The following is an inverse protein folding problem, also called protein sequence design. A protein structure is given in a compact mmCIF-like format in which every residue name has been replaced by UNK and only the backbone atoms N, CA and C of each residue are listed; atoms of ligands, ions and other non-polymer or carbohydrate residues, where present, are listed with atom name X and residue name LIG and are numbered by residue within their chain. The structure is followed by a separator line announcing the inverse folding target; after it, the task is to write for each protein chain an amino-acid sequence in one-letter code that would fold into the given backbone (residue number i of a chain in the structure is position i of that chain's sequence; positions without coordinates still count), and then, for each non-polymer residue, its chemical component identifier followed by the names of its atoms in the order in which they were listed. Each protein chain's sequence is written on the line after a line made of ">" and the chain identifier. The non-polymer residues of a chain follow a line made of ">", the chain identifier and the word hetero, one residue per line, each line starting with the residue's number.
data_IF_781864195300
#
_entry.id   IF_781864195300
#
_cell.length_a   1.000
_cell.length_b   1.000
_cell.length_c   1.000
_cell.angle_alpha   90.00
_cell.angle_beta   90.00
_cell.angle_gamma   90.00
#
_symmetry.space_group_name_H-M   'P 1'
#
loop_
_entity.id
_entity.type
_entity.pdbx_description
1 polymer ?
#
# COMPACT_ATOMS: atom_id res chain seq x y z
N UNK A 1 -37.57 -8.69 14.75
CA UNK A 1 -36.71 -7.37 15.59
C UNK A 1 -35.22 -8.20 15.20
N UNK A 2 -34.46 -7.64 14.09
CA UNK A 2 -33.11 -8.02 13.79
C UNK A 2 -32.22 -7.71 14.67
N UNK A 3 -31.11 -8.64 14.83
CA UNK A 3 -29.94 -8.90 15.02
C UNK A 3 -28.70 -8.29 14.20
N UNK A 4 -28.48 -6.77 14.71
CA UNK A 4 -27.68 -6.36 13.98
C UNK A 4 -25.97 -7.07 14.29
N UNK A 5 -24.86 -7.65 13.48
CA UNK A 5 -24.12 -8.25 13.73
C UNK A 5 -23.08 -7.08 14.45
N UNK A 6 -22.18 -7.79 15.50
CA UNK A 6 -21.27 -7.21 16.05
C UNK A 6 -19.95 -6.91 14.84
N UNK A 7 -19.93 -5.64 14.28
CA UNK A 7 -18.42 -5.19 13.87
C UNK A 7 -17.36 -5.50 15.37
N UNK A 8 -16.54 -5.65 15.40
CA UNK A 8 -15.67 -5.76 16.38
C UNK A 8 -14.95 -4.38 16.45
N UNK A 9 -15.47 -3.63 16.94
CA UNK A 9 -14.29 -2.24 17.54
C UNK A 9 -13.06 -2.93 17.70
N UNK A 10 -11.69 -2.75 17.51
CA UNK A 10 -10.88 -3.32 18.69
C UNK A 10 -10.69 -2.29 19.66
N UNK A 11 -11.15 -3.05 21.18
CA UNK A 11 -11.51 -2.42 22.41
C UNK A 11 -9.66 -1.70 22.38
N UNK A 12 -9.43 -0.62 21.82
CA UNK A 12 -7.76 -0.27 22.00
C UNK A 12 -7.29 -0.10 23.40
N UNK A 13 -8.41 0.50 24.63
CA UNK A 13 -8.26 0.14 25.73
C UNK A 13 -7.17 -0.93 26.71
N UNK A 14 -6.86 -2.26 25.99
CA UNK A 14 -6.37 -2.87 26.57
C UNK A 14 -4.65 -2.98 25.86
N UNK A 15 -4.17 -2.48 24.64
CA UNK A 15 -3.05 -2.52 23.74
C UNK A 15 -2.47 -1.28 24.52
N UNK A 16 -1.09 -1.82 25.10
CA UNK A 16 0.05 -1.35 25.63
C UNK A 16 0.81 -0.21 24.69
N UNK A 17 0.83 1.11 25.32
CA UNK A 17 1.37 1.98 24.20
C UNK A 17 2.62 2.04 23.61
N UNK A 18 3.61 1.06 23.73
CA UNK A 18 4.59 0.36 23.46
C UNK A 18 4.45 -0.68 22.30
N UNK A 19 3.56 -1.19 22.40
CA UNK A 19 2.88 -2.22 21.12
C UNK A 19 2.29 -1.17 20.27
N UNK A 20 1.95 -0.06 20.38
CA UNK A 20 1.53 0.61 19.21
C UNK A 20 2.70 1.54 18.82
N UNK A 21 3.53 1.89 19.44
CA UNK A 21 4.72 2.76 18.95
C UNK A 21 5.43 1.65 18.26
N UNK A 22 5.36 0.35 18.68
CA UNK A 22 5.96 -0.73 17.56
C UNK A 22 5.88 -0.91 16.18
N UNK A 23 4.56 -0.82 16.23
CA UNK A 23 3.69 -1.41 14.92
C UNK A 23 3.73 0.09 14.29
N UNK A 24 3.80 1.20 14.50
CA UNK A 24 4.07 2.55 13.76
C UNK A 24 5.29 2.67 13.76
N UNK A 25 6.43 1.95 13.88
CA UNK A 25 8.07 1.95 13.68
C UNK A 25 8.05 0.64 12.48
N UNK A 26 7.25 -0.42 12.43
CA UNK A 26 7.25 -1.15 11.29
C UNK A 26 6.53 -0.92 10.33
N UNK A 27 5.40 0.36 9.82
CA UNK A 27 4.80 0.83 9.20
C UNK A 27 5.78 1.85 8.60
N UNK A 28 6.77 2.48 9.12
CA UNK A 28 7.62 3.37 8.78
C UNK A 28 8.42 2.34 7.82
N UNK A 29 9.34 1.52 7.91
CA UNK A 29 9.91 0.67 7.09
C UNK A 29 9.46 -0.02 5.86
N UNK A 30 8.31 -0.22 6.48
CA UNK A 30 7.15 -1.00 5.24
C UNK A 30 6.96 -0.29 3.84
N UNK A 31 6.75 1.24 3.99
CA UNK A 31 6.31 2.56 3.42
C UNK A 31 7.94 3.08 2.68
N UNK A 32 9.07 2.20 3.43
CA UNK A 32 10.02 2.68 2.64
C UNK A 32 10.16 1.34 1.35
N UNK A 33 10.04 -0.08 1.81
CA UNK A 33 9.91 -0.73 0.91
C UNK A 33 9.21 -0.72 0.18
N UNK A 34 7.36 -0.19 -0.20
CA UNK A 34 6.58 -0.09 -1.07
C UNK A 34 7.00 1.12 -2.03
N UNK A 35 7.82 1.95 -1.67
CA UNK A 35 8.40 2.70 -2.45
C UNK A 35 9.78 2.83 -3.22
N UNK A 36 10.24 1.24 -3.02
CA UNK A 36 11.45 0.35 -3.82
C UNK A 36 10.69 0.26 -4.80
N UNK A 37 9.43 -1.08 -4.25
CA UNK A 37 9.19 -1.86 -5.15
C UNK A 37 7.73 -1.05 -6.11
N UNK A 38 7.42 0.54 -5.40
CA UNK A 38 6.88 0.80 -6.97
C UNK A 38 7.82 1.29 -8.15
N UNK A 39 8.86 1.94 -7.48
CA UNK A 39 10.01 2.27 -8.41
C UNK A 39 10.39 1.00 -9.29
N UNK A 40 10.91 -0.29 -9.36
CA UNK A 40 10.64 -1.19 -9.30
C UNK A 40 9.88 -1.72 -10.88
N UNK A 41 8.35 -1.92 -10.01
CA UNK A 41 7.27 -2.39 -11.29
C UNK A 41 7.13 -1.15 -11.94
N UNK A 42 7.52 0.05 -11.62
CA UNK A 42 7.09 1.57 -12.73
C UNK A 42 8.69 0.83 -13.91
N UNK A 43 9.69 0.95 -13.39
CA UNK A 43 10.54 0.63 -14.66
C UNK A 43 10.24 -0.46 -15.22
N UNK A 44 9.92 -2.13 -14.14
CA UNK A 44 9.45 -2.67 -15.36
C UNK A 44 8.23 -2.51 -16.35
N UNK A 45 7.24 -1.52 -15.77
CA UNK A 45 6.24 -1.08 -16.28
C UNK A 45 6.55 -0.19 -17.95
N UNK A 46 7.40 0.31 -17.96
CA UNK A 46 8.17 1.47 -18.35
C UNK A 46 8.73 0.55 -19.58
N UNK A 47 9.62 -0.39 -19.51
CA UNK A 47 10.38 -1.88 -20.13
C UNK A 47 9.34 -2.54 -20.89
N UNK A 48 8.54 -2.84 -20.20
CA UNK A 48 7.07 -4.08 -21.07
C UNK A 48 6.49 -2.80 -22.48
N UNK A 49 6.81 -1.40 -21.98
CA UNK A 49 5.65 -0.97 -23.30
C UNK A 49 6.95 -0.62 -24.33
N UNK A 50 7.51 -0.79 -24.04
CA UNK A 50 8.70 -0.50 -25.22
C UNK A 50 8.66 -1.46 -26.48
N UNK A 51 8.53 -2.93 -25.95
CA UNK A 51 8.29 -3.76 -26.90
C UNK A 51 7.30 -4.32 -27.18
N UNK A 52 6.24 -4.22 -26.89
CA UNK A 52 4.94 -4.44 -27.11
C UNK A 52 4.17 -4.31 -28.48
N UNK A 53 3.30 -4.52 -28.71
CA UNK A 53 2.99 -3.90 -30.31
C UNK A 53 1.24 -4.04 -30.13
N UNK A 54 0.91 -5.01 -29.07
CA UNK A 54 -0.52 -5.56 -29.19
C UNK A 54 -1.28 -3.77 -28.49
N UNK A 55 -2.13 -3.29 -28.76
CA UNK A 55 -2.74 -2.16 -28.22
C UNK A 55 -3.88 -2.10 -27.23
N UNK A 56 -4.31 -3.40 -27.14
CA UNK A 56 -5.03 -3.76 -25.67
C UNK A 56 -3.92 -4.21 -25.08
N UNK A 57 -2.86 -4.60 -24.21
CA UNK A 57 -1.59 -4.53 -24.07
C UNK A 57 -1.48 -3.52 -23.21
N UNK A 58 -1.18 -2.77 -24.45
CA UNK A 58 -0.57 -1.14 -24.56
C UNK A 58 -1.65 -0.36 -23.25
N UNK A 59 -2.71 -0.40 -23.37
CA UNK A 59 -3.86 -0.09 -22.85
C UNK A 59 -3.83 -0.46 -21.02
N UNK A 60 -3.70 -1.62 -20.89
CA UNK A 60 -3.48 -2.27 -19.61
C UNK A 60 -2.09 -1.83 -19.16
N UNK A 61 -1.13 -1.73 -19.65
CA UNK A 61 0.08 -1.11 -18.69
C UNK A 61 -0.14 0.41 -18.70
N UNK A 62 -1.17 0.94 -19.45
CA UNK A 62 -0.95 2.49 -19.31
C UNK A 62 -1.63 2.30 -17.73
N UNK A 63 -2.58 1.84 -18.17
CA UNK A 63 -3.58 1.88 -16.58
C UNK A 63 -2.58 1.15 -15.19
N UNK A 64 -1.91 0.21 -15.62
CA UNK A 64 -1.18 0.17 -14.08
C UNK A 64 -0.09 0.98 -14.21
N UNK A 65 0.53 2.10 -14.98
CA UNK A 65 1.08 3.46 -15.06
C UNK A 65 0.39 3.85 -13.62
N UNK A 66 -0.74 4.61 -14.19
CA UNK A 66 -1.57 5.30 -13.89
C UNK A 66 -1.95 4.93 -12.32
N UNK A 67 -2.41 3.25 -12.08
CA UNK A 67 -2.31 3.03 -10.45
C UNK A 67 -1.27 3.40 -9.94
N UNK A 68 -0.10 2.58 -10.35
CA UNK A 68 1.85 3.39 -9.96
C UNK A 68 1.41 4.47 -9.44
N UNK A 69 1.14 5.53 -10.07
CA UNK A 69 1.19 7.05 -9.46
C UNK A 69 0.10 7.42 -8.37
N UNK A 70 -0.93 6.91 -8.70
CA UNK A 70 -1.68 6.89 -7.52
C UNK A 70 -1.08 6.34 -6.18
N UNK A 71 -0.73 4.78 -5.55
CA UNK A 71 0.26 4.67 -5.20
C UNK A 71 1.32 5.24 -4.53
N UNK A 72 1.59 5.76 -5.49
CA UNK A 72 3.29 6.88 -5.02
C UNK A 72 2.30 7.68 -4.15
N UNK A 73 1.81 8.32 -4.57
CA UNK A 73 0.72 9.82 -3.65
C UNK A 73 0.02 9.01 -2.35
N UNK A 74 -0.33 8.40 -2.77
CA UNK A 74 -1.13 7.68 -1.19
C UNK A 74 -0.28 7.16 -0.56
N UNK A 75 0.80 6.47 -0.79
CA UNK A 75 2.24 6.24 0.06
C UNK A 75 2.62 7.30 0.54
N UNK A 76 2.99 8.68 0.12
CA UNK A 76 3.77 10.09 0.58
C UNK A 76 2.92 10.36 1.51
N UNK A 77 1.29 10.43 1.40
CA UNK A 77 0.35 11.01 1.83
C UNK A 77 0.44 9.73 3.40
N UNK A 78 0.22 8.62 3.26
CA UNK A 78 0.46 8.10 4.54
C UNK A 78 1.97 8.18 5.19
N UNK A 79 2.76 8.47 4.68
CA UNK A 79 4.10 8.96 5.22
C UNK A 79 4.18 10.08 5.89
N UNK A 80 3.24 11.11 5.32
CA UNK A 80 3.04 12.28 6.22
C UNK A 80 2.27 11.75 7.47
N UNK A 81 1.17 11.22 7.76
CA UNK A 81 0.23 11.03 8.72
C UNK A 81 1.22 10.41 9.47
N UNK A 82 1.75 9.45 9.21
CA UNK A 82 2.55 8.71 10.23
C UNK A 82 3.86 9.21 10.56
N UNK A 83 4.31 10.45 9.55
CA UNK A 83 5.35 11.17 10.64
C UNK A 83 4.48 12.07 11.86
N UNK A 84 3.67 12.57 11.49
CA UNK A 84 2.76 13.85 12.48
C UNK A 84 2.24 12.70 13.72
N UNK A 85 1.68 11.43 13.73
CA UNK A 85 1.47 10.61 14.43
C UNK A 85 2.29 10.64 15.50
N UNK A 86 4.13 10.50 14.67
CA UNK A 86 4.74 9.58 15.52
C UNK A 86 5.25 11.17 16.40
N UNK A 87 5.29 12.24 15.92
CA UNK A 87 5.73 13.41 16.54
C UNK A 87 4.86 13.89 17.98
N UNK A 88 3.22 13.73 17.52
CA UNK A 88 2.52 13.50 18.86
C UNK A 88 2.86 13.04 19.80
N UNK A 89 3.09 11.18 19.46
CA UNK A 89 3.41 10.52 20.70
C UNK A 89 4.89 11.09 21.88
N UNK A 90 5.84 11.53 20.88
CA UNK A 90 7.36 11.90 21.04
C UNK A 90 6.82 13.11 21.90
N UNK A 91 5.90 14.11 21.87
CA UNK A 91 6.06 15.49 22.78
C UNK A 91 4.87 15.20 23.64
N UNK A 92 4.54 14.03 24.09
CA UNK A 92 3.14 13.76 24.91
C UNK A 92 3.88 13.25 26.53
N UNK A 93 4.10 14.48 27.42
CA UNK A 93 4.53 14.28 28.88
C UNK A 93 3.77 12.85 29.63
N UNK A 94 3.66 12.65 30.01
CA UNK A 94 3.44 11.39 31.00
C UNK A 94 1.87 11.84 31.66
N UNK A 95 1.98 13.11 32.19
CA UNK A 95 0.50 13.71 32.15
C UNK A 95 -0.54 13.97 31.71
N UNK A 96 0.26 14.04 30.23
CA UNK A 96 -0.64 14.27 29.22
C UNK A 96 -1.12 12.65 28.49
N UNK A 97 -0.47 11.93 28.91
CA UNK A 97 -0.71 10.81 27.95
C UNK A 97 -2.21 10.27 28.03
N UNK A 98 -2.90 9.86 29.20
CA UNK A 98 -3.95 9.37 29.71
C UNK A 98 -5.07 10.24 29.03
N UNK A 99 -4.87 11.48 28.77
CA UNK A 99 -6.28 12.19 27.85
C UNK A 99 -5.74 11.77 26.49
N UNK A 100 -4.84 12.13 25.93
CA UNK A 100 -3.89 11.73 24.52
C UNK A 100 -4.31 10.40 23.96
N UNK A 101 -3.94 9.50 24.93
CA UNK A 101 -4.73 8.32 24.62
C UNK A 101 -5.64 7.38 23.89
N UNK A 102 -6.64 7.88 23.72
CA UNK A 102 -8.26 7.93 23.32
C UNK A 102 -7.93 8.66 21.82
N UNK A 103 -7.17 9.77 21.91
CA UNK A 103 -7.23 10.51 20.12
C UNK A 103 -6.00 9.87 19.74
N UNK A 104 -4.96 9.38 20.47
CA UNK A 104 -3.67 8.36 19.72
C UNK A 104 -4.39 6.80 19.22
N UNK A 105 -5.13 6.69 20.13
CA UNK A 105 -5.87 5.29 19.76
C UNK A 105 -6.45 5.31 18.83
N UNK A 106 -7.63 6.24 18.60
CA UNK A 106 -8.37 6.60 17.11
C UNK A 106 -8.18 7.01 15.66
N UNK A 107 -6.71 7.73 16.40
CA UNK A 107 -5.75 8.08 14.85
C UNK A 107 -5.05 6.93 14.63
N UNK A 108 -4.31 6.13 15.77
CA UNK A 108 -3.73 5.11 14.59
C UNK A 108 -4.66 3.98 14.55
N UNK A 109 -6.07 3.93 14.64
CA UNK A 109 -6.65 3.28 14.51
C UNK A 109 -6.94 3.02 12.48
N UNK A 110 -7.82 4.39 12.38
CA UNK A 110 -7.37 5.18 11.10
C UNK A 110 -6.42 4.75 10.21
N UNK A 111 -4.97 4.84 11.00
CA UNK A 111 -4.42 4.39 10.14
C UNK A 111 -3.69 3.12 9.96
N UNK A 112 -4.39 2.29 10.76
CA UNK A 112 -4.48 1.19 10.53
C UNK A 112 -5.22 0.83 9.47
N UNK A 113 -6.06 1.00 9.14
CA UNK A 113 -7.00 0.58 7.78
C UNK A 113 -6.58 1.21 6.44
N UNK A 114 -5.87 3.00 6.69
CA UNK A 114 -5.33 3.04 5.47
C UNK A 114 -4.33 2.72 4.93
N UNK A 115 -3.23 2.04 6.01
CA UNK A 115 -2.14 1.25 5.35
C UNK A 115 -2.58 -0.39 5.09
N UNK A 116 -3.75 -0.93 5.86
CA UNK A 116 -4.81 -1.56 5.07
C UNK A 116 -5.34 -1.77 3.66
N UNK A 117 -5.68 -0.93 3.40
CA UNK A 117 -5.92 -0.19 2.33
C UNK A 117 -5.16 -0.15 1.35
N UNK A 118 -4.18 0.42 1.55
CA UNK A 118 -3.19 0.81 0.49
C UNK A 118 -2.72 -0.29 0.50
N UNK A 119 -2.43 -1.64 1.33
CA UNK A 119 -1.51 -2.90 1.29
C UNK A 119 -2.29 -3.87 -0.02
N UNK A 120 -3.58 -3.75 0.33
CA UNK A 120 -4.68 -4.15 -0.81
C UNK A 120 -4.35 -4.31 -2.18
N UNK A 121 -4.86 -2.79 -1.94
CA UNK A 121 -4.49 -1.93 -3.65
C UNK A 121 -2.95 -2.33 -4.32
N UNK A 122 -2.34 -2.41 -3.76
CA UNK A 122 -0.34 -2.33 -4.04
C UNK A 122 -0.73 -3.77 -4.35
N UNK A 123 -1.06 -4.84 -3.61
CA UNK A 123 -0.98 -6.36 -4.02
C UNK A 123 -2.17 -6.86 -5.06
N UNK A 124 -3.23 -6.30 -5.19
CA UNK A 124 -3.99 -5.92 -6.41
C UNK A 124 -3.22 -5.93 -7.67
N UNK A 125 -2.44 -4.63 -8.01
CA UNK A 125 -1.74 -3.94 -9.27
C UNK A 125 -0.78 -5.28 -9.27
N UNK A 126 0.16 -5.89 -8.22
CA UNK A 126 1.18 -6.58 -8.52
C UNK A 126 1.08 -8.00 -8.95
N UNK A 127 -0.27 -8.85 -8.59
CA UNK A 127 -0.76 -9.40 -9.30
C UNK A 127 -1.12 -9.06 -10.90
N UNK A 128 -2.28 -7.98 -11.08
CA UNK A 128 -2.35 -7.76 -12.56
C UNK A 128 -0.97 -8.03 -13.28
N UNK A 129 -0.08 -7.09 -12.84
CA UNK A 129 1.13 -6.87 -13.40
C UNK A 129 1.77 -7.58 -13.85
N UNK A 130 1.88 -8.83 -12.99
CA UNK A 130 2.38 -10.31 -13.25
C UNK A 130 1.61 -10.78 -13.90
N UNK A 131 0.13 -11.12 -14.22
CA UNK A 131 -0.19 -11.58 -15.24
C UNK A 131 -0.55 -10.96 -16.58
N UNK A 132 -0.31 -9.76 -16.70
CA UNK A 132 0.41 -8.78 -17.91
C UNK A 132 1.51 -8.97 -18.46
N UNK A 133 2.66 -9.63 -17.14
CA UNK A 133 4.26 -10.17 -17.59
C UNK A 133 4.07 -11.38 -17.93
N UNK A 134 3.11 -12.26 -18.33
CA UNK A 134 3.09 -13.57 -18.22
C UNK A 134 2.48 -13.27 -19.77
N UNK A 135 1.56 -13.12 -19.72
CA UNK A 135 0.90 -12.57 -21.28
C UNK A 135 2.00 -11.89 -22.22
N UNK A 136 2.89 -11.26 -21.85
CA UNK A 136 3.81 -10.79 -22.42
C UNK A 136 4.70 -12.11 -23.01
N UNK A 137 4.99 -12.77 -22.51
CA UNK A 137 6.05 -13.30 -22.61
C UNK A 137 5.43 -14.60 -23.26
N UNK A 138 4.56 -15.37 -23.21
CA UNK A 138 3.33 -16.68 -24.19
C UNK A 138 3.45 -15.51 -25.64
N UNK A 139 2.99 -14.66 -25.85
CA UNK A 139 2.78 -14.03 -27.16
C UNK A 139 4.19 -13.87 -27.78
N UNK A 140 4.89 -13.69 -27.38
CA UNK A 140 6.71 -13.25 -27.66
C UNK A 140 7.11 -14.68 -28.18
N UNK A 141 7.13 -16.19 -27.52
CA UNK A 141 7.25 -16.80 -27.85
C UNK A 141 6.24 -17.62 -29.18
N UNK A 142 5.20 -17.39 -29.04
CA UNK A 142 4.50 -17.66 -30.49
C UNK A 142 4.94 -17.02 -31.70
N UNK A 143 5.59 -15.94 -31.74
CA UNK A 143 5.78 -14.86 -32.10
C UNK A 143 7.29 -15.34 -32.76
N UNK A 144 7.93 -16.42 -32.40
CA UNK A 144 9.34 -16.78 -32.37
C UNK A 144 9.44 -17.83 -33.17
N UNK A 145 8.28 -19.16 -32.79
CA UNK A 145 7.95 -20.11 -33.47
C UNK A 145 7.18 -20.16 -34.87
N UNK A 146 6.51 -19.05 -35.52
CA UNK A 146 6.10 -18.76 -36.12
C UNK A 146 7.04 -18.20 -37.72
N UNK A 147 8.22 -17.58 -36.97
CA UNK A 147 9.17 -16.86 -37.97
C UNK A 147 10.34 -18.36 -37.69
N UNK A 148 10.39 -19.23 -37.67
CA UNK A 148 11.41 -20.67 -38.01
C UNK A 148 10.88 -21.38 -38.59
#
# INVERSE_FOLDING_TARGET
>A
MGTLHTKNTPTYKAVPWESLYAITRHWQSDLQFYRDEIRFLRNLTDKRLVWVSDDQLIVKLRTVGNTLTELTLERQELEKKLTEHFKRVSAADAARLDQALSDFQIEHALLEEDFATFTRKFRNLKKSLFVLAEQSVEGSIRHEEFQS
#
